data_IF_398646495029
#
_entry.id   IF_398646495029
#
_cell.length_a   1.000
_cell.length_b   1.000
_cell.length_c   1.000
_cell.angle_alpha   90.00
_cell.angle_beta   90.00
_cell.angle_gamma   90.00
#
_symmetry.space_group_name_H-M   'P 1'
#
loop_
_entity.id
_entity.type
_entity.pdbx_description
1 polymer ?
#
# COMPACT_ATOMS: atom_id res chain seq x y z
N UNK A 1 13.05 -18.38 -9.94
CA UNK A 1 12.25 -17.17 -9.11
C UNK A 1 12.36 -16.88 -7.97
N UNK A 2 12.78 -15.44 -7.35
CA UNK A 2 12.84 -15.07 -6.01
C UNK A 2 11.24 -14.81 -5.37
N UNK A 3 11.01 -15.29 -4.30
CA UNK A 3 9.82 -15.27 -3.38
C UNK A 3 10.04 -14.61 -2.73
N UNK A 4 8.80 -13.67 -2.12
CA UNK A 4 8.95 -12.83 -0.72
C UNK A 4 8.07 -13.26 -0.19
N UNK A 5 7.74 -13.44 0.82
CA UNK A 5 6.89 -13.71 1.67
C UNK A 5 6.00 -12.17 2.69
N UNK A 6 4.94 -11.96 2.44
CA UNK A 6 4.68 -10.76 2.85
C UNK A 6 3.18 -10.84 3.64
N UNK A 7 3.34 -10.69 5.06
CA UNK A 7 2.34 -11.39 6.12
C UNK A 7 1.59 -12.98 5.55
N UNK A 8 0.74 -13.03 4.90
CA UNK A 8 -0.11 -14.65 4.27
C UNK A 8 0.06 -14.62 3.07
N UNK A 9 1.00 -14.29 1.87
CA UNK A 9 0.84 -14.18 1.03
C UNK A 9 2.16 -13.86 0.45
N UNK A 10 2.42 -14.75 -1.15
CA UNK A 10 3.80 -14.82 -1.58
C UNK A 10 3.75 -14.21 -2.86
N UNK A 11 4.94 -13.04 -3.35
CA UNK A 11 5.43 -12.11 -4.16
C UNK A 11 6.08 -12.45 -5.07
N UNK A 12 6.20 -13.09 -5.90
CA UNK A 12 7.15 -13.34 -7.28
C UNK A 12 6.75 -12.91 -8.64
N UNK A 13 7.18 -12.77 -9.99
CA UNK A 13 6.58 -12.25 -11.18
C UNK A 13 5.30 -13.79 -11.66
N UNK A 14 4.84 -14.53 -11.21
CA UNK A 14 3.98 -15.87 -11.22
C UNK A 14 3.36 -15.47 -10.27
N UNK A 15 3.30 -14.97 -8.91
CA UNK A 15 2.23 -15.08 -8.09
C UNK A 15 1.09 -14.13 -8.88
N UNK A 16 -0.36 -14.34 -8.06
CA UNK A 16 -1.22 -13.01 -8.37
C UNK A 16 -1.16 -11.84 -8.39
N UNK A 17 -1.42 -11.35 -8.63
CA UNK A 17 -1.16 -9.37 -8.69
C UNK A 17 -1.53 -9.22 -6.88
N UNK A 18 -0.86 -8.24 -6.58
CA UNK A 18 -0.91 -7.59 -5.30
C UNK A 18 -1.09 -5.97 -5.56
N UNK A 19 -2.00 -5.37 -4.42
CA UNK A 19 -1.65 -4.29 -4.40
C UNK A 19 -0.70 -3.24 -3.57
N UNK A 20 -0.23 -2.11 -3.82
CA UNK A 20 0.67 -1.55 -2.74
C UNK A 20 0.07 -0.55 -2.82
N UNK A 21 -0.67 0.40 -2.42
CA UNK A 21 -1.45 1.80 -2.41
C UNK A 21 -1.45 2.15 -1.16
N UNK A 22 -1.93 3.75 -1.52
CA UNK A 22 -2.05 4.56 -0.50
C UNK A 22 -1.43 6.47 -1.15
N UNK A 23 -1.70 7.31 0.06
CA UNK A 23 -1.23 8.48 -0.57
C UNK A 23 0.12 8.79 -0.41
N UNK A 24 0.74 10.05 -0.77
CA UNK A 24 1.93 9.96 -1.17
C UNK A 24 2.27 10.54 -0.10
N UNK A 25 2.42 11.25 1.11
CA UNK A 25 3.21 10.87 2.32
C UNK A 25 1.80 10.69 2.96
N UNK A 26 2.16 10.65 4.72
CA UNK A 26 0.79 10.96 5.52
C UNK A 26 0.73 12.40 6.16
N UNK A 27 -0.68 12.88 5.36
CA UNK A 27 -1.13 14.14 6.07
C UNK A 27 -1.60 14.44 7.10
N UNK A 28 -2.27 13.24 7.70
CA UNK A 28 -2.70 13.03 9.00
C UNK A 28 -3.03 12.03 9.30
N UNK A 29 -3.55 11.35 10.51
CA UNK A 29 -3.94 10.30 11.04
C UNK A 29 -5.41 10.06 10.35
N UNK A 30 -6.20 11.00 10.55
CA UNK A 30 -7.96 10.75 10.21
C UNK A 30 -7.42 10.23 8.53
N UNK A 31 -7.16 11.32 7.62
CA UNK A 31 -6.73 10.73 6.31
C UNK A 31 -6.01 9.71 5.85
N UNK A 32 -5.31 8.75 7.18
CA UNK A 32 -4.63 8.00 6.74
C UNK A 32 -5.60 6.81 6.63
N UNK A 33 -6.05 6.97 7.66
CA UNK A 33 -7.30 5.95 8.37
C UNK A 33 -8.88 5.63 7.25
N UNK A 34 -9.08 7.24 6.43
CA UNK A 34 -9.90 7.06 5.67
C UNK A 34 -9.66 6.42 4.40
N UNK A 35 -8.35 6.70 3.91
CA UNK A 35 -7.88 5.91 2.69
C UNK A 35 -7.16 4.67 2.38
N UNK A 36 -7.09 4.06 3.86
CA UNK A 36 -6.33 2.66 4.04
C UNK A 36 -7.81 2.12 3.93
N UNK A 37 -8.65 2.56 4.93
CA UNK A 37 -10.33 1.67 4.68
C UNK A 37 -11.02 1.59 3.70
N UNK A 38 -10.91 2.76 2.69
CA UNK A 38 -11.39 2.69 1.67
C UNK A 38 -10.44 1.69 0.30
N UNK A 39 -9.33 1.85 0.31
CA UNK A 39 -8.56 1.19 -0.43
C UNK A 39 -8.99 -0.05 0.03
N UNK A 40 -9.14 -0.86 0.92
CA UNK A 40 -9.23 -2.07 1.86
C UNK A 40 -10.51 -2.65 1.35
N UNK A 41 -11.25 -1.80 1.40
CA UNK A 41 -12.40 -2.67 0.85
C UNK A 41 -13.13 -3.03 -0.46
N UNK A 42 -12.24 -1.98 -1.38
CA UNK A 42 -12.22 -2.09 -2.53
C UNK A 42 -11.24 -3.36 -3.09
N UNK A 43 -10.26 -3.65 -2.33
CA UNK A 43 -8.91 -4.60 -2.82
C UNK A 43 -9.53 -6.08 -1.93
N UNK A 44 -10.62 -5.77 -0.86
CA UNK A 44 -11.42 -7.08 -0.49
C UNK A 44 -12.07 -7.54 -1.34
N UNK A 45 -13.06 -6.85 -2.15
CA UNK A 45 -13.96 -6.88 -2.94
C UNK A 45 -13.64 -7.43 -4.49
N UNK A 46 -12.68 -7.15 -4.75
CA UNK A 46 -11.40 -7.90 -5.64
C UNK A 46 -10.72 -9.02 -5.62
N UNK A 47 -10.74 -9.32 -4.33
CA UNK A 47 -10.28 -10.34 -4.24
C UNK A 47 -8.49 -9.99 -3.98
N UNK A 48 -7.82 -8.97 -3.99
CA UNK A 48 -6.65 -8.21 -4.30
C UNK A 48 -5.78 -8.51 -3.09
N UNK A 49 -4.76 -9.12 -2.83
CA UNK A 49 -3.96 -8.80 -1.23
C UNK A 49 -3.58 -7.60 -1.71
N UNK A 50 -3.35 -7.12 -0.52
CA UNK A 50 -3.16 -5.40 -0.15
C UNK A 50 -2.57 -4.92 0.58
N UNK A 51 -1.38 -3.75 0.69
CA UNK A 51 -0.25 -3.47 1.69
C UNK A 51 -0.92 -1.71 1.01
N UNK A 52 -1.48 -0.95 2.41
CA UNK A 52 -1.09 0.25 2.40
C UNK A 52 -0.24 1.01 2.60
N UNK A 53 0.65 1.76 1.74
CA UNK A 53 1.81 2.91 1.42
C UNK A 53 1.33 4.11 1.97
N UNK A 54 2.20 4.80 2.81
CA UNK A 54 2.44 5.94 2.72
C UNK A 54 3.52 6.48 3.23
N UNK A 55 4.33 7.97 2.78
CA UNK A 55 5.84 8.39 3.60
C UNK A 55 5.53 8.90 4.65
N UNK A 56 6.31 8.59 5.48
CA UNK A 56 6.32 9.31 6.82
C UNK A 56 7.51 10.56 6.53
N UNK A 57 7.97 11.19 5.85
CA UNK A 57 8.68 12.28 5.06
C UNK A 57 8.96 12.14 3.92
N UNK A 58 9.30 13.46 3.07
CA UNK A 58 9.74 13.74 2.00
C UNK A 58 11.10 14.33 1.82
N UNK A 59 11.80 13.57 2.05
CA UNK A 59 13.62 14.49 2.68
C UNK A 59 14.20 14.93 0.95
N UNK A 60 13.47 14.47 -0.08
CA UNK A 60 13.93 15.40 -1.63
C UNK A 60 13.30 16.63 -2.05
N UNK A 61 12.39 17.11 -0.78
CA UNK A 61 11.98 18.15 -1.72
C UNK A 61 12.31 19.66 -1.16
N UNK A 62 12.97 20.31 -2.80
CA UNK A 62 13.45 21.89 -2.83
C UNK A 62 12.86 22.63 -2.02
N UNK A 63 13.35 23.00 -0.93
CA UNK A 63 12.94 24.43 -0.21
C UNK A 63 12.88 24.96 -1.55
N UNK A 64 12.08 26.07 -1.80
CA UNK A 64 12.07 27.07 -2.36
C UNK A 64 12.69 28.19 -1.46
#
# INVERSE_FOLDING_TARGET
MKTVHIATFDVNNSSPFFLMAGPCVLESRDHAYEMCGALKEITHRLGIPFVYKSSFDKANRTSV
#
